data_IF_269816768192
#
_entry.id   IF_269816768192
#
_cell.length_a   1.000
_cell.length_b   1.000
_cell.length_c   1.000
_cell.angle_alpha   90.00
_cell.angle_beta   90.00
_cell.angle_gamma   90.00
#
_symmetry.space_group_name_H-M   'P 1'
#
loop_
_entity.id
_entity.type
_entity.pdbx_description
1 polymer ?
#
# COMPACT_ATOMS: atom_id res chain seq x y z
N UNK A 1 18.90 -13.44 7.22
CA UNK A 1 18.58 -12.91 8.66
C UNK A 1 19.83 -11.81 9.40
N UNK A 2 19.36 -10.93 10.27
CA UNK A 2 20.10 -9.64 10.62
C UNK A 2 21.40 -10.22 11.33
N UNK A 3 22.56 -10.36 10.92
CA UNK A 3 23.61 -10.63 12.29
C UNK A 3 24.03 -9.87 13.01
N UNK A 4 24.70 -10.43 14.11
CA UNK A 4 25.39 -9.28 14.78
C UNK A 4 26.50 -8.52 13.73
N UNK A 5 26.94 -7.36 13.86
CA UNK A 5 27.62 -6.42 13.52
C UNK A 5 29.47 -7.29 13.78
N UNK A 6 30.20 -8.16 13.17
CA UNK A 6 31.58 -8.46 13.53
C UNK A 6 32.45 -7.27 13.21
N UNK A 7 33.45 -7.11 13.63
CA UNK A 7 34.22 -5.95 13.67
C UNK A 7 35.57 -6.66 12.79
N UNK A 8 36.07 -5.86 11.49
CA UNK A 8 36.66 -6.59 10.80
C UNK A 8 37.81 -6.52 11.64
N UNK A 9 38.59 -7.51 11.03
CA UNK A 9 40.17 -7.86 12.04
C UNK A 9 41.12 -6.40 12.28
N UNK A 10 41.18 -5.71 11.30
CA UNK A 10 41.36 -4.19 11.43
C UNK A 10 40.93 -3.32 11.78
N UNK A 11 39.75 -3.35 12.50
CA UNK A 11 38.82 -2.39 13.50
C UNK A 11 39.01 -3.36 14.83
N UNK A 12 39.17 -4.27 15.12
CA UNK A 12 39.49 -5.38 16.38
C UNK A 12 41.48 -4.45 16.74
N UNK A 13 42.14 -4.78 15.64
CA UNK A 13 43.25 -4.39 15.95
C UNK A 13 43.86 -2.56 16.22
N UNK A 14 42.86 -1.83 15.91
CA UNK A 14 42.63 -0.40 15.90
C UNK A 14 42.05 0.25 17.25
N UNK A 15 41.24 -0.73 18.17
CA UNK A 15 40.37 -0.60 19.04
C UNK A 15 41.82 -1.45 20.26
N UNK A 16 42.75 -2.09 19.73
CA UNK A 16 43.61 -2.67 20.90
C UNK A 16 44.64 -1.89 20.82
N UNK A 17 44.94 -1.45 19.93
CA UNK A 17 46.16 -0.34 19.73
C UNK A 17 45.72 1.15 20.19
N UNK A 18 44.29 1.49 20.34
CA UNK A 18 43.84 2.64 21.08
C UNK A 18 43.69 2.53 22.83
N UNK A 19 43.74 1.32 22.88
CA UNK A 19 43.76 0.89 24.36
C UNK A 19 44.43 0.76 24.99
N UNK A 20 45.80 -0.14 24.43
CA UNK A 20 47.17 0.16 24.99
C UNK A 20 47.54 1.86 24.83
N UNK A 21 47.51 1.94 24.16
CA UNK A 21 47.85 3.97 23.58
C UNK A 21 47.41 4.86 24.94
N UNK A 22 46.12 4.17 25.26
CA UNK A 22 44.99 5.18 26.25
C UNK A 22 46.02 4.32 27.96
N UNK A 23 46.55 3.13 28.32
CA UNK A 23 46.92 2.84 29.11
C UNK A 23 47.90 3.53 29.74
N UNK A 24 48.75 3.55 28.26
CA UNK A 24 49.98 3.73 28.69
C UNK A 24 50.24 5.35 28.84
N UNK A 25 49.60 6.09 28.60
CA UNK A 25 49.43 7.62 28.31
C UNK A 25 48.77 7.66 29.56
N UNK A 26 47.54 7.14 30.79
CA UNK A 26 47.24 7.62 31.79
C UNK A 26 48.55 6.64 33.15
N UNK A 27 49.16 5.91 32.47
CA UNK A 27 50.50 5.20 33.46
C UNK A 27 51.61 6.15 33.25
N UNK A 28 51.56 6.81 32.58
CA UNK A 28 52.96 8.28 32.28
C UNK A 28 52.28 9.57 33.17
N UNK A 29 50.63 9.42 33.55
CA UNK A 29 50.22 11.23 34.17
C UNK A 29 50.46 10.28 35.65
N UNK A 30 50.21 8.86 35.83
CA UNK A 30 50.05 8.79 37.01
C UNK A 30 51.81 8.61 37.85
N UNK A 31 52.47 8.05 37.15
CA UNK A 31 54.07 8.43 37.41
C UNK A 31 54.39 9.75 37.50
N UNK A 32 54.24 10.83 36.51
CA UNK A 32 54.49 12.24 36.52
C UNK A 32 54.32 12.56 37.88
N UNK A 33 52.82 12.59 38.02
CA UNK A 33 52.47 13.06 39.54
C UNK A 33 52.86 12.67 40.56
N UNK A 34 53.55 11.03 40.70
CA UNK A 34 53.64 9.96 41.79
C UNK A 34 55.45 10.58 42.06
N UNK A 35 56.06 11.32 41.07
CA UNK A 35 57.52 11.70 40.90
C UNK A 35 57.33 13.22 41.71
N UNK A 36 56.16 14.00 40.74
CA UNK A 36 55.75 15.32 41.17
C UNK A 36 56.04 15.81 42.89
N UNK A 37 54.59 14.96 43.42
CA UNK A 37 54.32 14.72 44.79
C UNK A 37 55.76 13.97 45.69
N UNK A 38 56.37 12.69 44.78
CA UNK A 38 57.63 12.64 45.80
C UNK A 38 58.74 13.75 46.22
N UNK A 39 59.13 14.47 44.87
CA UNK A 39 59.95 15.89 45.01
C UNK A 39 59.26 16.77 46.03
N UNK A 40 57.63 17.23 46.19
CA UNK A 40 57.15 18.30 47.02
C UNK A 40 57.53 18.01 48.05
N UNK A 41 57.46 16.53 48.73
CA UNK A 41 58.05 15.91 50.06
C UNK A 41 59.20 15.70 50.73
N UNK A 42 60.22 15.16 49.49
CA UNK A 42 61.67 15.17 49.77
C UNK A 42 62.72 16.02 49.37
N UNK A 43 62.70 17.19 48.82
CA UNK A 43 63.38 18.14 48.49
C UNK A 43 63.03 19.79 49.32
N UNK A 44 63.45 20.21 49.93
CA UNK A 44 63.02 21.20 50.48
C UNK A 44 63.85 22.80 49.58
N UNK A 45 63.47 22.24 47.90
CA UNK A 45 64.52 23.27 46.87
C UNK A 45 63.85 24.07 46.31
N UNK A 46 62.65 24.45 45.82
CA UNK A 46 61.85 24.63 45.01
C UNK A 46 60.82 25.72 45.25
N UNK A 47 60.91 25.98 46.06
CA UNK A 47 60.28 26.99 47.05
C UNK A 47 61.25 27.75 47.66
N UNK A 48 61.84 28.73 47.65
CA UNK A 48 62.29 29.48 48.88
C UNK A 48 62.18 29.98 49.97
N UNK A 49 61.36 29.11 50.08
CA UNK A 49 60.68 29.19 52.21
C UNK A 49 60.82 27.83 52.52
N UNK A 50 61.70 28.14 53.71
CA UNK A 50 62.58 27.05 54.83
C UNK A 50 61.37 26.69 55.28
N UNK A 51 60.01 25.63 54.75
CA UNK A 51 59.26 24.49 55.13
C UNK A 51 59.57 23.79 54.42
N UNK A 52 59.78 22.67 54.86
CA UNK A 52 59.73 21.11 54.66
C UNK A 52 57.64 20.65 54.47
N UNK A 53 57.21 20.52 53.86
CA UNK A 53 56.07 19.75 53.43
C UNK A 53 55.56 19.05 54.68
N UNK A 54 56.61 18.65 55.40
CA UNK A 54 57.04 17.82 56.47
C UNK A 54 56.39 18.43 57.63
N UNK A 55 57.36 19.43 57.94
CA UNK A 55 57.41 20.63 59.14
C UNK A 55 55.94 21.55 59.07
N UNK A 56 55.50 21.33 58.17
CA UNK A 56 53.96 22.91 58.21
C UNK A 56 52.47 21.66 58.65
N UNK A 57 53.01 20.29 58.03
CA UNK A 57 51.55 19.34 57.79
C UNK A 57 51.54 18.80 59.14
N UNK A 58 52.52 18.34 59.94
CA UNK A 58 52.83 17.17 61.24
C UNK A 58 52.82 15.61 60.39
N UNK A 59 53.10 15.17 59.44
CA UNK A 59 52.53 14.28 58.65
C UNK A 59 53.75 12.76 59.24
N UNK A 60 53.29 12.16 59.84
CA UNK A 60 54.11 10.79 59.59
C UNK A 60 53.65 10.39 58.77
N UNK A 61 55.29 9.22 58.96
CA UNK A 61 55.10 8.32 57.57
C UNK A 61 53.96 7.29 56.98
N UNK A 62 53.57 6.79 58.43
CA UNK A 62 52.24 5.86 58.18
C UNK A 62 51.44 6.29 57.35
N UNK A 63 50.76 8.09 57.43
CA UNK A 63 50.03 8.74 57.01
C UNK A 63 50.40 8.87 55.29
N UNK A 64 51.51 8.89 55.14
CA UNK A 64 52.04 9.53 54.01
C UNK A 64 51.67 7.86 52.89
N UNK A 65 51.81 7.03 53.40
CA UNK A 65 51.74 5.18 53.22
C UNK A 65 50.24 5.16 52.56
N UNK A 66 49.31 5.44 53.41
CA UNK A 66 48.51 5.49 53.56
C UNK A 66 47.61 6.37 52.54
N UNK A 67 47.95 7.75 52.20
CA UNK A 67 47.69 8.05 50.96
C UNK A 67 48.20 7.91 50.19
N UNK A 68 48.85 7.67 49.77
CA UNK A 68 49.86 7.09 48.67
C UNK A 68 49.01 5.76 48.16
N UNK A 69 48.44 5.13 49.19
CA UNK A 69 47.83 3.65 48.64
C UNK A 69 46.51 4.01 48.20
N UNK A 70 46.04 5.12 48.51
CA UNK A 70 44.45 6.10 48.30
C UNK A 70 44.43 6.02 47.00
N UNK A 71 45.38 6.88 46.70
CA UNK A 71 46.31 7.66 45.38
C UNK A 71 46.17 6.67 44.65
N UNK A 72 46.79 5.90 44.69
CA UNK A 72 47.03 4.56 43.59
C UNK A 72 45.98 4.19 43.47
N UNK A 73 45.08 3.38 44.67
CA UNK A 73 44.26 2.57 43.94
C UNK A 73 42.93 3.53 43.34
N UNK A 74 42.61 4.85 43.46
CA UNK A 74 42.21 5.54 43.16
C UNK A 74 42.32 5.72 41.32
N UNK A 75 43.27 6.10 41.43
CA UNK A 75 44.23 5.88 39.67
C UNK A 75 44.15 5.01 38.96
N UNK A 76 44.14 3.44 39.80
CA UNK A 76 43.53 2.29 39.02
C UNK A 76 42.23 2.27 38.42
N UNK A 77 41.17 2.58 39.24
CA UNK A 77 39.91 2.65 38.92
C UNK A 77 39.73 3.56 38.25
N UNK A 78 40.38 5.07 38.19
CA UNK A 78 40.04 5.83 37.49
C UNK A 78 40.82 5.31 35.93
N UNK A 79 41.77 5.16 35.65
CA UNK A 79 42.25 4.52 34.28
C UNK A 79 41.37 2.84 33.96
N UNK A 80 40.94 2.53 34.54
CA UNK A 80 40.17 1.67 34.25
C UNK A 80 38.68 1.74 33.74
N UNK A 81 38.05 3.00 34.23
CA UNK A 81 37.00 3.18 33.73
C UNK A 81 36.90 4.72 32.63
N UNK A 82 38.20 5.51 32.59
CA UNK A 82 38.72 5.84 31.44
C UNK A 82 38.93 5.16 30.10
N UNK A 83 39.80 4.26 30.09
CA UNK A 83 40.23 3.35 29.34
C UNK A 83 38.46 2.63 28.33
N UNK A 84 37.50 1.67 29.00
CA UNK A 84 36.67 1.75 28.86
C UNK A 84 35.80 2.50 28.55
N UNK A 85 35.54 4.03 29.04
CA UNK A 85 34.62 4.88 28.27
C UNK A 85 35.28 5.14 27.29
N UNK A 86 36.48 5.68 26.88
CA UNK A 86 37.04 5.85 25.66
C UNK A 86 36.95 5.06 24.24
N UNK A 87 37.37 3.76 25.07
CA UNK A 87 37.41 2.21 23.91
C UNK A 87 35.75 2.25 23.29
N UNK A 88 34.67 2.42 24.56
CA UNK A 88 33.07 2.04 24.25
C UNK A 88 32.95 3.13 23.03
N UNK A 89 33.56 4.79 23.52
CA UNK A 89 33.15 5.74 22.58
C UNK A 89 33.63 5.63 21.36
N UNK A 90 34.97 4.62 21.21
CA UNK A 90 35.48 4.38 19.76
C UNK A 90 34.46 3.85 18.91
N UNK A 91 34.10 2.66 19.84
CA UNK A 91 33.27 1.61 19.47
C UNK A 91 31.80 2.07 18.59
N UNK A 92 31.30 2.76 19.21
CA UNK A 92 30.30 3.11 18.81
C UNK A 92 30.27 4.36 17.33
N UNK A 93 31.69 4.99 17.40
CA UNK A 93 32.44 5.31 16.35
C UNK A 93 32.21 4.86 14.75
N UNK A 94 32.56 3.48 15.32
CA UNK A 94 32.69 2.35 13.94
C UNK A 94 31.49 1.71 13.79
N UNK A 95 30.72 1.33 14.46
CA UNK A 95 29.29 1.16 14.71
C UNK A 95 28.61 2.41 14.00
N UNK A 96 28.35 3.74 13.74
CA UNK A 96 28.04 4.74 13.00
C UNK A 96 28.57 4.69 11.41
N UNK A 97 29.77 4.74 11.35
CA UNK A 97 30.57 4.64 10.06
C UNK A 97 29.76 3.83 9.20
N UNK A 98 29.51 2.32 10.04
CA UNK A 98 29.18 1.13 9.15
C UNK A 98 27.38 1.64 8.71
N UNK A 99 26.64 2.08 9.52
CA UNK A 99 25.63 2.82 8.91
C UNK A 99 25.39 3.79 8.05
N UNK A 100 26.35 5.19 7.78
CA UNK A 100 26.67 5.92 6.92
C UNK A 100 26.75 5.05 5.79
N UNK A 101 28.27 4.13 5.66
CA UNK A 101 28.37 3.29 4.26
C UNK A 101 27.00 2.90 3.28
N UNK A 102 26.60 2.16 4.50
CA UNK A 102 24.86 1.42 4.15
C UNK A 102 23.93 2.22 3.49
N UNK A 103 23.98 3.58 4.20
CA UNK A 103 22.77 4.31 4.12
C UNK A 103 23.20 5.21 2.75
N UNK A 104 24.54 5.37 2.56
CA UNK A 104 24.62 6.50 1.72
C UNK A 104 24.86 5.28 0.23
N UNK A 105 24.85 4.37 0.26
CA UNK A 105 24.19 3.25 -0.76
C UNK A 105 22.77 2.95 -0.70
N UNK A 106 22.23 3.37 -0.37
CA UNK A 106 20.76 3.24 -0.01
C UNK A 106 20.28 4.51 -0.80
N UNK A 107 21.04 6.08 -0.27
CA UNK A 107 20.71 7.04 -0.92
C UNK A 107 21.03 7.72 -2.15
N UNK A 108 22.08 6.49 -2.85
CA UNK A 108 22.69 6.48 -4.13
C UNK A 108 21.46 5.53 -5.09
N UNK A 109 20.50 5.07 -4.54
CA UNK A 109 19.57 4.17 -5.19
C UNK A 109 19.49 3.20 -5.12
N UNK A 110 20.13 2.62 -4.30
CA UNK A 110 19.86 1.13 -3.86
C UNK A 110 19.11 0.68 -3.11
N UNK A 111 18.19 0.83 -3.28
CA UNK A 111 16.59 0.42 -2.53
C UNK A 111 16.58 -1.32 -2.25
N UNK A 112 17.21 -1.95 -3.07
CA UNK A 112 16.92 -3.18 -2.49
C UNK A 112 17.80 -3.64 -1.28
N UNK A 113 19.29 -2.84 -0.84
CA UNK A 113 19.73 -2.75 0.80
C UNK A 113 18.89 -2.78 1.27
N UNK A 114 19.34 -3.33 2.44
CA UNK A 114 18.83 -2.83 4.32
C UNK A 114 19.89 -3.11 4.99
N UNK A 115 20.21 -2.42 6.14
CA UNK A 115 20.89 -2.48 6.94
C UNK A 115 21.02 -3.91 7.60
N UNK A 116 21.99 -4.90 7.18
CA UNK A 116 22.20 -5.77 7.64
C UNK A 116 22.04 -6.42 9.01
N UNK A 117 22.81 -5.54 10.12
CA UNK A 117 23.01 -5.69 11.47
C UNK A 117 22.42 -5.50 12.70
N UNK A 118 21.99 -5.91 13.49
CA UNK A 118 21.29 -5.36 14.80
C UNK A 118 22.23 -4.81 15.32
N UNK A 119 22.07 -3.87 16.15
CA UNK A 119 22.36 -3.03 17.25
C UNK A 119 21.14 -3.06 18.21
N UNK A 120 22.25 -2.68 19.49
CA UNK A 120 21.65 -2.53 20.73
C UNK A 120 21.23 -1.42 21.15
N UNK A 121 20.57 -0.51 22.01
CA UNK A 121 19.93 0.76 22.23
C UNK A 121 19.60 1.47 21.13
N UNK A 122 20.05 2.58 20.97
CA UNK A 122 19.33 3.78 20.48
C UNK A 122 19.64 3.58 18.88
N UNK A 123 21.12 3.20 19.26
CA UNK A 123 21.69 2.98 17.42
C UNK A 123 20.97 1.63 16.61
N UNK A 124 20.81 0.67 17.60
CA UNK A 124 19.89 -0.06 17.17
C UNK A 124 18.39 0.30 16.61
N UNK A 125 17.64 1.25 17.20
CA UNK A 125 16.01 1.82 17.17
C UNK A 125 16.46 2.96 15.58
N UNK A 126 17.61 3.48 15.44
CA UNK A 126 18.03 3.76 14.27
C UNK A 126 18.20 3.56 13.35
N UNK A 127 18.79 2.10 12.81
CA UNK A 127 18.65 1.38 11.91
C UNK A 127 17.41 0.51 11.67
N UNK A 128 16.53 0.50 12.74
CA UNK A 128 15.21 0.08 12.56
C UNK A 128 14.01 0.67 11.93
N UNK A 129 14.53 1.99 12.06
CA UNK A 129 13.47 2.97 11.82
C UNK A 129 14.21 3.38 10.07
N UNK A 130 15.20 3.51 9.83
CA UNK A 130 15.92 3.49 8.85
C UNK A 130 15.27 2.50 7.73
N UNK A 131 15.70 1.25 8.34
CA UNK A 131 14.66 0.01 7.35
C UNK A 131 13.58 -0.32 7.09
N UNK A 132 12.85 0.64 7.83
CA UNK A 132 11.29 0.51 7.96
C UNK A 132 10.98 1.91 6.27
N UNK A 133 11.61 2.82 6.91
CA UNK A 133 11.46 4.35 5.90
C UNK A 133 12.04 3.44 4.37
N UNK A 134 12.99 2.71 4.23
CA UNK A 134 13.64 2.17 2.44
C UNK A 134 12.09 1.23 2.53
N UNK A 135 11.67 0.51 3.39
CA UNK A 135 10.76 -0.67 3.25
C UNK A 135 9.51 0.30 2.71
N UNK A 136 9.02 1.22 3.47
CA UNK A 136 7.83 2.35 2.95
C UNK A 136 8.25 2.94 1.65
N UNK A 137 9.59 3.62 1.48
CA UNK A 137 9.75 3.72 -0.06
C UNK A 137 10.20 3.02 -1.05
N UNK A 138 10.36 1.34 -0.98
CA UNK A 138 10.47 0.42 -1.92
C UNK A 138 9.08 0.35 -2.36
N UNK A 139 8.08 0.07 -1.28
CA UNK A 139 6.20 -0.28 -1.12
C UNK A 139 5.73 1.30 -2.07
N UNK A 140 6.41 2.27 -1.68
CA UNK A 140 5.47 3.40 -2.62
C UNK A 140 6.01 3.93 -4.11
N UNK A 141 7.23 3.08 -4.15
CA UNK A 141 7.88 3.06 -5.65
C UNK A 141 7.13 1.87 -6.45
N UNK A 142 6.74 1.01 -5.98
CA UNK A 142 5.93 -0.19 -6.06
C UNK A 142 4.95 -0.31 -6.89
N UNK A 143 4.10 0.16 -6.02
CA UNK A 143 2.62 1.50 -6.44
C UNK A 143 2.62 2.35 -7.18
N UNK A 144 3.77 3.16 -7.26
CA UNK A 144 3.85 3.92 -8.59
C UNK A 144 3.59 3.38 -9.88
N UNK A 145 4.69 2.60 -9.72
CA UNK A 145 5.04 1.51 -11.25
C UNK A 145 3.76 1.08 -11.64
N UNK A 146 2.99 0.59 -10.45
CA UNK A 146 2.40 -0.20 -10.66
C UNK A 146 1.18 0.52 -11.47
N UNK A 147 0.55 1.58 -11.03
CA UNK A 147 -0.44 2.76 -11.45
C UNK A 147 0.09 3.41 -12.87
N UNK A 148 1.35 3.62 -13.12
CA UNK A 148 2.08 4.17 -14.29
C UNK A 148 1.67 2.68 -15.26
N UNK A 149 2.17 1.52 -15.10
CA UNK A 149 1.93 1.01 -15.75
C UNK A 149 0.46 0.60 -16.16
N UNK A 150 -0.60 0.56 -15.35
CA UNK A 150 -2.07 0.38 -15.38
C UNK A 150 -2.42 1.75 -16.18
N UNK A 151 -1.80 2.64 -16.18
CA UNK A 151 -2.39 3.74 -17.13
C UNK A 151 -2.33 3.62 -18.17
N UNK A 152 -0.60 2.79 -18.57
CA UNK A 152 -0.38 3.04 -19.98
C UNK A 152 -1.10 1.87 -20.92
N UNK A 153 -1.27 0.91 -19.65
CA UNK A 153 -2.85 -0.11 -20.59
C UNK A 153 -4.14 0.28 -20.69
N UNK A 154 -4.24 1.14 -19.64
CA UNK A 154 -5.06 2.07 -19.56
C UNK A 154 -5.56 3.09 -21.35
N UNK A 155 -4.77 3.69 -21.50
CA UNK A 155 -4.35 4.40 -23.03
C UNK A 155 -3.95 3.37 -24.22
N UNK A 156 -3.46 2.23 -24.54
CA UNK A 156 -3.60 1.38 -24.82
C UNK A 156 -4.66 0.51 -25.23
N UNK A 157 -5.38 0.72 -24.27
CA UNK A 157 -6.89 -0.52 -24.62
C UNK A 157 -7.84 0.52 -25.20
N UNK A 158 -8.08 1.16 -24.72
CA UNK A 158 -9.01 2.73 -24.88
C UNK A 158 -8.62 2.63 -26.18
N UNK A 159 -7.37 3.21 -26.68
CA UNK A 159 -7.30 3.39 -27.84
C UNK A 159 -7.87 2.42 -29.29
N UNK A 160 -7.21 0.90 -28.77
CA UNK A 160 -7.58 0.13 -29.49
C UNK A 160 -9.17 0.21 -29.93
N UNK A 161 -9.80 -0.12 -28.75
CA UNK A 161 -11.10 0.01 -28.46
C UNK A 161 -12.17 1.00 -29.20
N UNK A 162 -11.43 2.16 -29.33
CA UNK A 162 -12.46 2.99 -29.66
C UNK A 162 -12.08 3.37 -31.66
N UNK A 163 -10.76 2.75 -31.73
CA UNK A 163 -10.37 2.66 -33.38
C UNK A 163 -11.29 1.26 -34.31
N UNK A 164 -11.41 1.10 -33.04
CA UNK A 164 -12.28 -0.07 -34.12
C UNK A 164 -13.68 0.25 -34.43
N UNK A 165 -14.43 0.98 -33.48
CA UNK A 165 -16.09 1.58 -33.66
C UNK A 165 -15.67 2.41 -34.67
N UNK A 166 -14.84 3.33 -34.84
CA UNK A 166 -14.44 4.54 -35.77
C UNK A 166 -14.03 4.28 -36.70
N UNK A 167 -13.39 3.09 -37.22
CA UNK A 167 -13.56 2.81 -38.67
C UNK A 167 -14.47 1.98 -39.51
N UNK A 168 -15.09 1.65 -38.50
CA UNK A 168 -16.89 0.93 -38.99
C UNK A 168 -17.64 1.94 -39.54
N UNK A 169 -17.64 2.94 -38.53
CA UNK A 169 -18.28 3.96 -38.87
C UNK A 169 -18.04 4.42 -39.99
N UNK A 170 -16.27 4.61 -40.37
CA UNK A 170 -15.69 5.93 -41.25
C UNK A 170 -16.41 4.62 -42.61
N UNK A 171 -16.23 2.97 -42.64
CA UNK A 171 -16.34 2.73 -43.41
C UNK A 171 -17.90 2.11 -44.18
N UNK A 172 -18.92 2.07 -43.26
CA UNK A 172 -20.52 2.28 -44.08
C UNK A 172 -20.89 3.72 -44.14
N UNK A 173 -19.96 4.60 -43.65
CA UNK A 173 -20.77 6.32 -44.16
C UNK A 173 -19.76 5.93 -45.66
N UNK A 174 -18.61 5.66 -45.46
CA UNK A 174 -18.19 5.66 -47.17
C UNK A 174 -18.71 5.02 -47.84
N UNK A 175 -19.50 3.89 -47.95
CA UNK A 175 -20.45 2.99 -48.66
C UNK A 175 -21.42 4.17 -49.41
N UNK A 176 -21.80 4.57 -48.32
CA UNK A 176 -23.26 5.77 -48.77
C UNK A 176 -22.74 7.34 -49.58
N UNK A 177 -21.64 7.37 -49.28
CA UNK A 177 -21.00 8.63 -49.59
C UNK A 177 -19.86 8.30 -51.16
N UNK A 178 -19.62 7.42 -51.46
CA UNK A 178 -18.56 7.02 -52.48
C UNK A 178 -19.81 5.90 -53.84
N UNK A 179 -20.38 5.95 -53.17
CA UNK A 179 -21.45 4.60 -54.32
C UNK A 179 -22.37 5.75 -54.90
N UNK A 180 -22.30 5.71 -56.14
CA UNK A 180 -23.52 7.11 -56.72
C UNK A 180 -24.60 6.53 -56.96
N UNK A 181 -25.23 4.87 -56.71
CA UNK A 181 -26.33 4.53 -56.96
C UNK A 181 -26.77 3.36 -55.55
N UNK A 182 -26.54 3.51 -54.19
CA UNK A 182 -26.37 3.20 -53.55
C UNK A 182 -27.97 3.17 -53.03
N UNK A 183 -28.86 1.65 -53.01
CA UNK A 183 -30.19 1.66 -52.62
C UNK A 183 -30.62 2.36 -51.64
N UNK A 184 -31.43 2.84 -51.19
CA UNK A 184 -32.44 3.86 -49.95
C UNK A 184 -32.41 2.52 -49.04
N UNK A 185 -33.14 1.44 -49.14
CA UNK A 185 -32.86 0.15 -48.75
C UNK A 185 -31.27 0.12 -47.53
N UNK A 186 -30.05 -0.29 -48.28
CA UNK A 186 -29.35 -0.19 -48.21
C UNK A 186 -28.73 1.16 -47.74
N UNK A 187 -28.67 2.16 -47.91
CA UNK A 187 -28.34 3.49 -47.37
C UNK A 187 -28.95 3.75 -45.81
N UNK A 188 -30.14 3.21 -45.80
CA UNK A 188 -30.76 2.87 -44.22
C UNK A 188 -29.87 2.03 -43.27
N UNK A 189 -30.04 0.68 -43.89
CA UNK A 189 -29.42 -0.15 -43.29
C UNK A 189 -27.58 -0.14 -42.96
N UNK A 190 -26.79 0.58 -43.78
CA UNK A 190 -25.50 0.99 -43.52
C UNK A 190 -25.27 2.21 -42.74
N UNK A 191 -26.54 3.40 -42.47
CA UNK A 191 -26.58 4.33 -41.70
C UNK A 191 -27.28 3.95 -40.45
N UNK A 192 -27.88 2.78 -39.86
CA UNK A 192 -28.40 2.41 -39.00
C UNK A 192 -27.14 1.77 -38.06
N UNK A 193 -25.93 0.71 -39.28
CA UNK A 193 -24.75 0.33 -38.32
C UNK A 193 -23.87 1.49 -38.12
N UNK A 194 -23.52 2.17 -38.82
CA UNK A 194 -22.97 3.71 -38.12
C UNK A 194 -23.67 4.43 -37.10
N UNK A 195 -25.05 4.45 -37.07
CA UNK A 195 -25.57 5.21 -35.60
C UNK A 195 -24.70 3.64 -34.53
N UNK A 196 -25.31 2.95 -34.85
CA UNK A 196 -25.36 1.91 -33.46
C UNK A 196 -23.73 1.91 -32.84
N UNK A 197 -22.51 1.71 -33.92
CA UNK A 197 -21.42 2.04 -33.31
C UNK A 197 -20.85 3.03 -33.10
N UNK A 198 -21.59 4.61 -33.04
CA UNK A 198 -21.66 5.61 -32.84
C UNK A 198 -22.21 5.73 -31.10
N UNK A 199 -22.98 5.07 -31.17
CA UNK A 199 -23.66 4.43 -29.51
C UNK A 199 -22.65 3.95 -28.54
N UNK A 200 -21.97 2.78 -29.51
CA UNK A 200 -21.18 2.27 -28.59
C UNK A 200 -19.60 2.90 -28.28
N UNK A 201 -19.53 3.79 -29.42
CA UNK A 201 -18.79 4.40 -29.09
C UNK A 201 -18.71 5.47 -27.76
N UNK A 202 -19.94 5.79 -27.78
CA UNK A 202 -20.02 7.15 -27.00
C UNK A 202 -20.32 6.40 -25.77
N UNK A 203 -20.88 5.01 -24.89
CA UNK A 203 -21.06 4.86 -24.18
C UNK A 203 -19.22 4.09 -23.88
N UNK A 204 -18.29 3.93 -24.13
CA UNK A 204 -16.92 3.91 -23.89
C UNK A 204 -16.48 5.45 -23.30
N UNK A 205 -16.81 5.92 -23.97
CA UNK A 205 -16.00 7.10 -23.96
C UNK A 205 -16.76 7.58 -22.28
N UNK A 206 -17.88 7.77 -21.82
CA UNK A 206 -18.71 7.95 -21.15
C UNK A 206 -17.97 6.90 -20.03
N UNK A 207 -17.61 5.21 -19.90
CA UNK A 207 -17.29 4.39 -19.18
C UNK A 207 -15.91 5.17 -18.93
N UNK A 208 -14.99 5.85 -19.59
CA UNK A 208 -13.59 6.15 -19.62
C UNK A 208 -13.76 7.34 -18.51
N UNK A 209 -14.40 8.16 -18.65
CA UNK A 209 -14.64 9.75 -18.15
C UNK A 209 -14.93 9.13 -16.64
N UNK A 210 -15.76 8.48 -16.66
CA UNK A 210 -16.29 7.80 -15.45
C UNK A 210 -15.49 7.35 -14.67
N UNK A 211 -14.53 6.39 -15.12
CA UNK A 211 -13.59 5.71 -14.77
C UNK A 211 -12.52 6.80 -14.22
N UNK A 212 -11.75 7.92 -14.77
CA UNK A 212 -11.27 9.02 -14.69
C UNK A 212 -11.71 9.62 -13.00
N UNK A 213 -12.83 9.73 -12.99
CA UNK A 213 -13.43 10.61 -12.38
C UNK A 213 -13.54 10.03 -10.56
N UNK A 214 -13.99 8.26 -11.42
CA UNK A 214 -14.45 7.46 -9.59
C UNK A 214 -13.33 6.85 -8.91
N UNK A 215 -11.95 8.38 -8.57
CA UNK A 215 -11.35 7.34 -7.69
C UNK A 215 -11.29 7.15 -6.54
N UNK A 216 -10.89 6.34 -6.04
CA UNK A 216 -11.10 6.02 -4.10
C UNK A 216 -11.05 7.93 -2.99
N UNK A 217 -10.10 8.65 -3.62
CA UNK A 217 -9.66 9.98 -3.50
C UNK A 217 -10.35 11.00 -4.50
N UNK A 218 -11.39 10.62 -5.41
CA UNK A 218 -12.04 11.78 -5.96
C UNK A 218 -13.21 12.16 -5.74
N UNK A 219 -13.87 13.11 -6.19
CA UNK A 219 -15.38 14.20 -5.88
C UNK A 219 -15.60 13.42 -4.70
N UNK A 220 -15.80 14.53 -3.78
CA UNK A 220 -17.06 14.03 -2.35
C UNK A 220 -18.16 12.99 -2.98
N UNK A 221 -18.61 12.32 -2.31
CA UNK A 221 -20.10 11.74 -2.36
C UNK A 221 -21.28 12.68 -1.67
N UNK A 222 -21.97 12.27 -2.36
CA UNK A 222 -23.31 13.08 -2.29
C UNK A 222 -24.16 12.18 -1.02
N UNK A 223 -23.91 12.01 0.26
CA UNK A 223 -24.48 10.95 0.90
C UNK A 223 -26.06 11.51 1.33
N UNK A 224 -26.80 10.52 1.08
CA UNK A 224 -28.52 10.62 0.96
C UNK A 224 -28.69 9.21 1.57
N UNK A 225 -29.93 9.18 2.82
CA UNK A 225 -30.55 8.32 3.55
C UNK A 225 -31.38 7.23 2.17
N UNK A 226 -31.25 6.33 1.73
CA UNK A 226 -31.81 5.50 0.73
C UNK A 226 -32.34 4.25 1.13
N UNK A 227 -33.55 4.16 1.55
CA UNK A 227 -34.31 3.00 1.40
C UNK A 227 -33.84 1.73 0.46
N UNK A 228 -33.36 0.81 0.93
CA UNK A 228 -32.22 0.53 -0.46
C UNK A 228 -33.38 -1.11 -1.37
N UNK A 229 -34.59 -1.75 -0.59
CA UNK A 229 -35.53 -2.51 -1.42
C UNK A 229 -35.88 -1.62 -2.85
N UNK A 230 -36.90 -0.08 -2.18
CA UNK A 230 -37.50 0.84 -3.18
C UNK A 230 -36.13 1.44 -4.07
N UNK A 231 -35.42 1.31 -4.05
CA UNK A 231 -34.30 1.76 -5.01
C UNK A 231 -34.04 0.38 -6.07
N UNK A 232 -34.24 -0.53 -5.62
CA UNK A 232 -33.77 -1.72 -6.14
C UNK A 232 -35.40 -1.73 -7.12
N UNK A 233 -36.12 -1.49 -6.54
CA UNK A 233 -37.49 -1.71 -7.22
C UNK A 233 -37.49 -0.69 -8.26
N UNK A 234 -37.24 0.63 -8.12
CA UNK A 234 -37.25 1.77 -9.41
C UNK A 234 -36.14 1.35 -10.12
N UNK A 235 -34.92 0.94 -9.57
CA UNK A 235 -33.69 0.43 -10.81
C UNK A 235 -34.35 -0.11 -11.84
N UNK A 236 -34.75 -1.39 -11.03
CA UNK A 236 -35.36 -2.38 -12.32
C UNK A 236 -36.14 -2.51 -12.88
N UNK A 237 -37.11 -1.53 -12.79
CA UNK A 237 -38.11 -1.03 -13.60
C UNK A 237 -37.88 0.04 -14.95
N UNK A 238 -36.27 0.11 -14.56
CA UNK A 238 -36.06 0.56 -16.11
C UNK A 238 -35.45 -0.71 -16.90
N UNK A 239 -34.98 -1.74 -16.96
CA UNK A 239 -34.54 -2.68 -17.27
C UNK A 239 -35.18 -3.59 -18.05
N UNK A 240 -36.98 -3.74 -17.34
CA UNK A 240 -38.00 -4.41 -17.86
C UNK A 240 -38.01 -4.88 -18.93
N UNK A 241 -38.04 -3.70 -19.99
CA UNK A 241 -37.96 -3.93 -21.34
C UNK A 241 -36.99 -4.67 -21.57
N UNK A 242 -36.04 -4.18 -21.79
CA UNK A 242 -34.37 -4.67 -22.23
C UNK A 242 -34.81 -6.12 -21.50
N UNK A 243 -34.89 -6.54 -20.67
CA UNK A 243 -34.74 -8.08 -19.68
C UNK A 243 -36.32 -8.62 -20.98
N UNK A 244 -37.38 -8.48 -21.39
CA UNK A 244 -38.80 -8.85 -22.04
C UNK A 244 -37.74 -8.83 -23.00
N UNK A 245 -37.00 -8.50 -24.12
CA UNK A 245 -36.60 -8.86 -25.41
C UNK A 245 -35.81 -9.93 -25.31
N UNK A 246 -35.24 -10.24 -24.06
CA UNK A 246 -34.75 -11.55 -23.82
C UNK A 246 -35.76 -12.97 -23.31
N UNK A 247 -36.71 -12.70 -23.13
CA UNK A 247 -38.00 -13.07 -22.25
C UNK A 247 -37.38 -13.83 -20.92
N UNK A 248 -36.73 -12.98 -20.29
CA UNK A 248 -36.23 -12.53 -18.93
C UNK A 248 -37.27 -11.61 -18.27
N UNK A 249 -36.87 -12.25 -16.84
CA UNK A 249 -37.44 -10.95 -15.84
C UNK A 249 -37.05 -10.81 -14.66
N UNK A 250 -37.01 -9.42 -14.32
CA UNK A 250 -36.34 -8.93 -13.06
C UNK A 250 -37.36 -9.19 -11.63
N UNK A 251 -37.04 -9.83 -10.62
CA UNK A 251 -37.46 -9.94 -9.48
C UNK A 251 -36.72 -9.94 -8.36
N UNK A 252 -37.56 -8.55 -7.72
CA UNK A 252 -36.59 -7.72 -6.21
C UNK A 252 -37.53 -8.46 -4.96
N UNK A 253 -36.85 -9.41 -4.21
CA UNK A 253 -37.48 -10.05 -3.16
C UNK A 253 -37.57 -9.03 -2.46
N UNK A 254 -38.57 -9.28 -0.95
CA UNK A 254 -39.12 -7.99 -1.07
C UNK A 254 -38.68 -8.46 0.77
N UNK A 255 -37.50 -8.66 0.83
CA UNK A 255 -37.04 -9.01 2.52
C UNK A 255 -35.95 -7.64 2.68
N UNK A 256 -36.41 -7.43 3.96
CA UNK A 256 -35.68 -6.36 4.71
C UNK A 256 -35.79 -5.25 4.11
N UNK A 257 -37.24 -4.59 4.12
CA UNK A 257 -37.70 -3.24 3.86
C UNK A 257 -37.03 -2.30 4.08
N UNK A 258 -37.17 -2.07 5.69
CA UNK A 258 -36.78 -1.37 6.51
C UNK A 258 -35.50 -0.77 6.43
N UNK A 259 -34.29 -1.59 5.67
CA UNK A 259 -32.66 -1.04 5.37
C UNK A 259 -32.77 0.06 4.79
N UNK A 260 -32.14 1.32 5.53
CA UNK A 260 -31.86 2.25 5.27
C UNK A 260 -30.34 2.30 4.94
N UNK A 261 -29.92 3.37 4.08
CA UNK A 261 -28.49 3.39 3.87
C UNK A 261 -27.90 4.91 3.69
N UNK A 262 -26.81 5.10 3.92
CA UNK A 262 -26.24 6.82 3.75
C UNK A 262 -25.88 6.33 2.41
N UNK A 263 -25.76 6.75 1.01
CA UNK A 263 -25.51 6.45 -0.39
C UNK A 263 -25.40 7.41 -1.22
N UNK A 264 -24.45 7.68 -1.96
CA UNK A 264 -24.98 8.39 -3.21
C UNK A 264 -25.71 7.59 -4.15
N UNK A 265 -27.13 8.20 -4.28
CA UNK A 265 -28.09 7.60 -5.00
C UNK A 265 -27.74 7.03 -6.72
N UNK A 266 -26.85 8.77 -7.34
CA UNK A 266 -26.72 8.80 -8.28
C UNK A 266 -25.66 7.58 -8.80
N UNK A 267 -24.41 7.36 -7.89
CA UNK A 267 -23.33 6.91 -8.07
C UNK A 267 -23.74 5.03 -8.11
N UNK A 268 -24.76 4.96 -7.04
CA UNK A 268 -25.09 3.25 -7.11
C UNK A 268 -26.10 2.92 -7.64
N UNK A 269 -26.93 3.55 -8.15
CA UNK A 269 -28.15 3.46 -9.82
C UNK A 269 -26.56 2.73 -11.00
N UNK A 270 -25.79 3.56 -11.16
CA UNK A 270 -24.43 2.99 -12.05
C UNK A 270 -24.21 1.88 -11.80
N UNK A 271 -24.06 1.30 -10.47
CA UNK A 271 -23.61 0.25 -9.81
C UNK A 271 -24.67 -0.90 -10.15
N UNK A 272 -25.88 -0.70 -10.15
CA UNK A 272 -26.71 -1.67 -10.12
C UNK A 272 -26.92 -1.82 -11.42
N UNK A 273 -26.69 -0.70 -12.33
CA UNK A 273 -27.50 -0.82 -13.71
C UNK A 273 -25.97 -1.61 -14.49
N UNK A 274 -24.46 -1.95 -13.92
CA UNK A 274 -23.24 -2.31 -14.45
C UNK A 274 -24.06 -3.94 -14.37
N UNK A 275 -24.53 -4.34 -13.30
CA UNK A 275 -24.48 -5.67 -12.31
C UNK A 275 -26.17 -6.22 -13.18
N UNK A 276 -27.21 -5.20 -13.21
CA UNK A 276 -27.94 -5.65 -14.24
C UNK A 276 -27.69 -5.70 -15.84
N UNK A 277 -27.24 -5.03 -16.46
CA UNK A 277 -26.91 -5.31 -17.53
C UNK A 277 -26.04 -6.30 -17.62
N UNK A 278 -24.91 -6.75 -17.00
CA UNK A 278 -24.47 -8.02 -17.36
C UNK A 278 -25.16 -8.99 -16.85
N UNK A 279 -26.21 -9.34 -16.15
CA UNK A 279 -27.33 -10.18 -15.99
C UNK A 279 -27.98 -10.51 -17.30
N UNK A 280 -28.24 -9.20 -17.67
CA UNK A 280 -29.01 -9.34 -18.54
C UNK A 280 -28.63 -10.42 -19.90
N UNK A 281 -27.35 -9.37 -19.86
CA UNK A 281 -26.31 -10.31 -21.12
C UNK A 281 -26.01 -11.47 -21.53
N UNK A 282 -25.17 -11.98 -20.30
CA UNK A 282 -24.93 -13.22 -19.86
C UNK A 282 -26.08 -14.32 -19.11
N UNK A 283 -26.80 -13.52 -18.68
CA UNK A 283 -28.05 -14.50 -17.92
C UNK A 283 -28.44 -15.61 -19.44
N UNK A 284 -28.86 -16.92 -19.06
CA UNK A 284 -29.62 -17.03 -20.10
C UNK A 284 -31.67 -17.03 -20.30
N UNK A 285 -31.87 -17.01 -21.20
CA UNK A 285 -32.72 -17.03 -21.90
C UNK A 285 -34.33 -17.33 -21.34
N UNK A 286 -35.49 -16.79 -20.85
CA UNK A 286 -36.36 -17.81 -19.75
C UNK A 286 -35.75 -18.14 -19.19
N UNK A 287 -35.36 -16.82 -17.99
CA UNK A 287 -34.57 -16.92 -16.40
C UNK A 287 -34.82 -15.69 -15.96
N UNK A 288 -34.94 -15.99 -14.50
CA UNK A 288 -35.15 -14.73 -13.63
C UNK A 288 -34.39 -13.88 -13.15
N UNK A 289 -33.62 -12.56 -12.98
CA UNK A 289 -33.09 -11.82 -12.46
C UNK A 289 -33.02 -12.09 -11.28
N UNK A 290 -32.78 -12.21 -10.25
CA UNK A 290 -33.25 -11.74 -8.61
C UNK A 290 -32.44 -10.86 -8.09
N UNK A 291 -32.95 -9.75 -7.38
CA UNK A 291 -32.47 -8.87 -6.60
C UNK A 291 -32.93 -8.98 -5.31
N UNK A 292 -31.61 -9.59 -3.97
CA UNK A 292 -31.97 -9.44 -3.20
C UNK A 292 -31.03 -8.94 -1.67
N UNK A 293 -31.61 -7.94 -0.81
CA UNK A 293 -31.29 -7.39 0.19
C UNK A 293 -30.94 -8.25 1.49
N UNK A 294 -29.90 -8.75 1.95
CA UNK A 294 -29.41 -9.39 2.73
C UNK A 294 -28.89 -8.15 4.46
N UNK A 295 -29.25 -8.72 5.38
CA UNK A 295 -28.76 -7.81 6.89
C UNK A 295 -27.94 -8.56 8.04
N UNK A 296 -26.97 -8.46 7.85
CA UNK A 296 -25.81 -9.60 9.12
C UNK A 296 -24.71 -8.59 9.74
N UNK A 297 -24.83 -8.80 10.51
CA UNK A 297 -23.72 -7.88 11.25
C UNK A 297 -23.27 -7.11 11.40
N UNK A 298 -24.35 -6.16 10.91
CA UNK A 298 -23.91 -3.98 10.46
C UNK A 298 -23.58 -4.48 9.12
N UNK A 299 -23.43 -5.43 8.23
CA UNK A 299 -23.41 -5.29 7.06
C UNK A 299 -24.53 -5.71 6.10
N UNK A 300 -24.81 -4.46 5.07
CA UNK A 300 -26.27 -4.76 4.18
C UNK A 300 -25.44 -5.88 2.64
N UNK A 301 -26.02 -6.23 2.23
CA UNK A 301 -25.78 -7.09 1.24
C UNK A 301 -26.59 -7.26 0.29
N UNK A 302 -26.06 -6.21 -1.09
CA UNK A 302 -26.82 -6.90 -2.24
C UNK A 302 -26.37 -7.30 -2.98
N UNK A 303 -27.58 -8.65 -3.41
CA UNK A 303 -26.92 -9.62 -4.04
C UNK A 303 -28.01 -9.95 -5.80
N UNK A 304 -27.32 -9.79 -6.99
CA UNK A 304 -27.72 -9.80 -7.92
C UNK A 304 -27.70 -10.96 -8.61
N UNK A 305 -28.65 -11.52 -8.67
CA UNK A 305 -28.38 -13.51 -9.68
C UNK A 305 -28.48 -13.69 -10.95
N UNK A 306 -28.27 -14.33 -11.49
CA UNK A 306 -28.69 -14.91 -12.71
C UNK A 306 -28.54 -16.38 -12.85
N UNK A 307 -29.02 -16.91 -14.29
CA UNK A 307 -28.72 -18.73 -14.35
C UNK A 307 -28.14 -18.16 -15.46
N UNK A 308 -26.76 -18.50 -15.65
CA UNK A 308 -25.69 -18.73 -16.84
C UNK A 308 -25.06 -19.49 -16.94
N UNK A 309 -23.80 -19.96 -17.90
CA UNK A 309 -22.87 -20.66 -18.25
C UNK A 309 -21.95 -20.23 -16.83
N UNK A 310 -21.40 -21.54 -16.13
CA UNK A 310 -20.47 -21.52 -14.82
C UNK A 310 -19.23 -20.96 -15.40
N UNK A 311 -18.75 -19.72 -14.45
CA UNK A 311 -17.10 -19.00 -14.36
C UNK A 311 -16.37 -20.12 -13.59
N UNK A 312 -15.69 -20.04 -14.22
CA UNK A 312 -14.46 -20.75 -13.38
C UNK A 312 -13.80 -19.52 -12.45
N UNK A 313 -12.82 -20.29 -11.33
CA UNK A 313 -12.53 -19.20 -10.02
C UNK A 313 -11.44 -19.19 -10.47
N UNK A 314 -10.35 -19.02 -11.49
CA UNK A 314 -9.48 -17.74 -11.91
C UNK A 314 -10.15 -16.99 -12.86
N UNK A 315 -10.96 -17.00 -13.55
CA UNK A 315 -11.75 -15.94 -14.17
C UNK A 315 -13.13 -15.46 -13.15
N UNK A 316 -13.29 -15.49 -12.26
CA UNK A 316 -13.90 -14.95 -11.37
C UNK A 316 -12.89 -13.63 -10.70
N UNK A 317 -11.90 -14.48 -10.48
CA UNK A 317 -10.86 -13.35 -9.32
C UNK A 317 -10.48 -12.31 -10.30
N UNK A 318 -10.66 -12.55 -11.41
CA UNK A 318 -10.19 -11.05 -12.79
C UNK A 318 -11.50 -10.48 -12.95
N UNK A 319 -12.68 -10.71 -13.11
CA UNK A 319 -14.04 -10.20 -13.54
C UNK A 319 -14.16 -8.52 -13.06
N UNK A 320 -12.89 -7.95 -11.62
CA UNK A 320 -13.47 -7.05 -11.61
C UNK A 320 -12.03 -5.82 -12.07
N UNK A 321 -11.22 -6.63 -12.60
CA UNK A 321 -9.89 -6.08 -13.64
C UNK A 321 -10.58 -5.52 -14.63
N UNK A 322 -9.47 -4.85 -14.50
CA UNK A 322 -9.70 -3.18 -15.98
C UNK A 322 -9.95 -3.87 -17.14
N UNK A 323 -10.80 -3.15 -18.03
CA UNK A 323 -10.80 -4.50 -19.37
C UNK A 323 -10.74 -5.38 -19.35
N UNK A 324 -11.07 -6.49 -18.47
CA UNK A 324 -10.93 -7.59 -18.24
C UNK A 324 -12.43 -8.22 -18.96
N UNK A 325 -11.95 -9.13 -20.41
CA UNK A 325 -12.99 -9.82 -20.80
C UNK A 325 -12.76 -11.58 -20.83
N UNK A 326 -13.74 -12.72 -20.57
CA UNK A 326 -13.62 -13.64 -20.65
C UNK A 326 -13.52 -13.62 -22.00
N UNK A 327 -12.93 -15.21 -22.58
CA UNK A 327 -12.79 -15.32 -23.42
C UNK A 327 -13.84 -15.73 -24.54
N UNK A 328 -14.94 -16.16 -23.75
CA UNK A 328 -16.17 -16.63 -24.05
C UNK A 328 -16.65 -15.18 -24.60
N UNK A 329 -16.85 -13.86 -24.09
CA UNK A 329 -17.21 -12.48 -24.01
C UNK A 329 -16.92 -12.00 -25.03
N UNK A 330 -15.65 -12.60 -25.86
CA UNK A 330 -15.26 -11.29 -26.81
C UNK A 330 -15.49 -12.17 -28.39
N UNK A 331 -16.55 -12.50 -28.55
CA UNK A 331 -17.21 -12.30 -29.66
C UNK A 331 -17.77 -10.90 -30.01
N UNK A 332 -18.05 -10.76 -31.02
CA UNK A 332 -17.93 -9.33 -31.47
C UNK A 332 -19.39 -8.26 -31.55
N UNK A 333 -20.41 -9.44 -31.70
CA UNK A 333 -21.74 -9.04 -31.12
C UNK A 333 -22.35 -9.11 -29.51
N UNK A 334 -21.60 -9.08 -28.69
CA UNK A 334 -21.69 -9.11 -27.21
C UNK A 334 -21.14 -7.63 -26.77
N UNK A 335 -20.90 -6.54 -27.66
CA UNK A 335 -20.07 -5.85 -26.87
C UNK A 335 -19.91 -5.20 -25.69
N UNK A 336 -19.07 -4.11 -25.06
CA UNK A 336 -19.02 -4.43 -23.68
C UNK A 336 -17.48 -4.05 -23.52
N UNK A 337 -17.37 -2.33 -22.83
CA UNK A 337 -15.96 -1.68 -22.61
C UNK A 337 -15.08 -2.80 -21.19
N UNK A 338 -15.72 -3.61 -20.58
CA UNK A 338 -14.82 -4.48 -19.57
C UNK A 338 -14.50 -3.51 -18.42
N UNK A 339 -14.99 -2.30 -18.58
CA UNK A 339 -15.05 -1.43 -17.40
C UNK A 339 -15.77 -0.98 -16.17
N UNK A 340 -17.54 -1.92 -16.98
CA UNK A 340 -18.24 -1.52 -15.87
C UNK A 340 -18.07 -2.16 -14.86
N UNK A 341 -17.72 -3.40 -14.20
CA UNK A 341 -17.47 -3.91 -13.18
C UNK A 341 -16.40 -3.57 -12.57
N UNK A 342 -15.23 -2.43 -13.28
CA UNK A 342 -14.52 -1.92 -12.17
C UNK A 342 -14.67 -0.88 -11.85
N UNK A 343 -15.43 -0.22 -12.67
CA UNK A 343 -16.13 1.30 -12.08
C UNK A 343 -17.02 1.00 -11.00
N UNK A 344 -18.23 -0.20 -11.32
CA UNK A 344 -19.00 -0.38 -9.70
C UNK A 344 -18.00 -0.85 -8.70
N UNK A 345 -17.01 -1.00 -8.67
CA UNK A 345 -16.71 -1.87 -7.42
C UNK A 345 -15.78 -0.80 -6.99
N UNK A 346 -14.97 0.42 -7.98
CA UNK A 346 -14.66 1.41 -7.31
C UNK A 346 -15.81 2.59 -6.31
N UNK A 347 -16.82 2.66 -7.09
CA UNK A 347 -18.29 2.97 -6.48
C UNK A 347 -18.30 2.65 -5.43
N UNK A 348 -18.37 1.18 -5.40
CA UNK A 348 -18.34 0.53 -3.88
C UNK A 348 -17.31 1.10 -2.95
N UNK A 349 -16.11 0.88 -3.47
CA UNK A 349 -15.01 1.26 -2.07
C UNK A 349 -15.18 2.54 -1.98
N UNK A 350 -15.29 3.86 -2.41
CA UNK A 350 -15.15 5.02 -2.41
C UNK A 350 -16.65 4.96 -1.16
N UNK A 351 -17.80 3.88 -0.90
CA UNK A 351 -18.57 4.20 -0.53
C UNK A 351 -18.35 3.26 1.06
N UNK A 352 -16.63 2.64 1.30
CA UNK A 352 -16.53 1.84 2.08
C UNK A 352 -16.82 0.47 2.30
N UNK A 353 -17.65 0.15 0.91
CA UNK A 353 -17.71 -1.11 0.90
C UNK A 353 -17.24 -2.31 -0.02
N UNK A 354 -17.33 -3.10 -0.15
CA UNK A 354 -16.46 -4.34 -1.29
C UNK A 354 -17.76 -4.78 -1.85
N UNK A 355 -16.95 -5.56 -3.17
CA UNK A 355 -17.59 -6.44 -3.72
C UNK A 355 -17.10 -8.07 -4.26
N UNK A 356 -17.65 -8.77 -4.60
CA UNK A 356 -17.28 -10.25 -4.86
C UNK A 356 -18.23 -11.14 -6.25
N UNK A 357 -17.90 -12.14 -6.39
CA UNK A 357 -18.40 -12.92 -7.27
C UNK A 357 -18.50 -14.27 -6.80
N UNK A 358 -19.42 -14.76 -7.24
CA UNK A 358 -19.70 -16.33 -7.31
C UNK A 358 -20.44 -16.57 -8.09
N UNK A 359 -19.93 -18.12 -8.76
CA UNK A 359 -20.89 -19.00 -9.44
C UNK A 359 -20.63 -20.39 -9.18
N UNK A 360 -22.11 -21.07 -9.13
CA UNK A 360 -22.02 -22.58 -8.73
C UNK A 360 -23.57 -22.68 -9.27
N UNK A 361 -23.69 -24.03 -9.43
CA UNK A 361 -24.81 -24.59 -10.19
C UNK A 361 -25.52 -24.21 -11.22
N UNK A 362 -24.57 -23.33 -12.01
CA UNK A 362 -25.18 -23.01 -13.16
C UNK A 362 -26.09 -21.36 -12.84
N UNK A 363 -25.43 -20.91 -11.91
CA UNK A 363 -26.24 -19.45 -11.31
C UNK A 363 -24.90 -18.83 -11.04
N UNK A 364 -24.65 -17.50 -11.27
CA UNK A 364 -24.24 -16.25 -11.00
C UNK A 364 -24.40 -15.20 -10.25
N UNK A 365 -23.86 -14.60 -9.46
CA UNK A 365 -24.20 -14.23 -7.85
C UNK A 365 -23.24 -13.00 -7.78
N UNK A 366 -23.64 -11.66 -7.82
CA UNK A 366 -22.44 -10.34 -7.64
C UNK A 366 -23.07 -10.30 -6.12
N UNK A 367 -22.60 -10.04 -5.55
CA UNK A 367 -22.46 -8.99 -4.04
C UNK A 367 -22.04 -8.04 -4.11
N UNK A 368 -22.71 -7.31 -3.17
CA UNK A 368 -22.53 -5.31 -2.93
C UNK A 368 -22.52 -5.79 -1.59
N UNK A 369 -21.89 -5.71 -0.96
CA UNK A 369 -21.70 -5.60 0.53
C UNK A 369 -20.78 -4.17 1.21
N UNK A 370 -22.15 -3.44 1.97
CA UNK A 370 -21.98 -1.96 1.92
C UNK A 370 -21.89 -2.00 3.80
N UNK A 371 -21.03 -1.41 5.14
CA UNK A 371 -21.19 -1.21 5.69
C UNK A 371 -22.47 -0.58 6.74
N UNK A 372 -23.07 -0.80 7.37
CA UNK A 372 -24.39 -0.01 7.85
C UNK A 372 -24.67 1.31 8.81
N UNK A 373 -23.36 1.21 9.59
CA UNK A 373 -23.38 1.95 11.08
C UNK A 373 -21.40 2.21 10.18
N UNK A 374 -20.56 1.40 10.54
CA UNK A 374 -19.31 1.15 10.90
C UNK A 374 -18.01 0.95 9.98
N UNK A 375 -17.00 1.00 9.49
CA UNK A 375 -16.35 0.19 8.51
C UNK A 375 -15.51 -1.06 9.18
N UNK A 376 -15.33 -1.32 10.22
CA UNK A 376 -15.50 -2.00 11.46
C UNK A 376 -16.10 -3.47 11.67
N UNK A 377 -17.46 -3.72 10.85
CA UNK A 377 -18.45 -4.67 10.40
C UNK A 377 -17.60 -5.16 9.22
N UNK A 378 -17.10 -4.65 7.86
CA UNK A 378 -16.82 -4.83 6.85
C UNK A 378 -15.47 -5.40 7.06
N UNK A 379 -14.73 -5.39 7.96
CA UNK A 379 -13.45 -6.06 8.18
C UNK A 379 -13.35 -7.88 8.60
N UNK A 380 -14.41 -7.42 9.59
CA UNK A 380 -14.79 -9.10 10.22
C UNK A 380 -15.89 -9.69 9.39
N UNK A 381 -16.60 -8.98 8.49
CA UNK A 381 -16.98 -9.50 7.54
C UNK A 381 -16.44 -10.49 6.42
N UNK A 382 -15.02 -9.55 5.95
CA UNK A 382 -14.39 -9.93 5.08
C UNK A 382 -13.42 -10.97 5.19
N UNK A 383 -13.13 -11.60 7.07
CA UNK A 383 -11.98 -12.53 7.20
C UNK A 383 -13.79 -13.85 7.63
N UNK A 384 -14.69 -14.01 7.65
CA UNK A 384 -15.45 -14.79 7.55
C UNK A 384 -15.50 -15.31 6.34
N UNK A 385 -15.46 -14.71 5.15
CA UNK A 385 -15.64 -15.00 3.63
C UNK A 385 -14.10 -15.52 3.04
N UNK A 386 -12.83 -15.50 3.98
CA UNK A 386 -12.11 -16.54 3.41
C UNK A 386 -12.18 -17.43 4.18
#
# INVERSE_FOLDING_TARGET
EPTLLTLTPKEVSELVLEGIVTLCIVFLLYLGILVMVSQLINEPGFISVEFSAREVWHIEREQIAFYKNIFTITSVVFAVAFTYWRLMRRYQQMQLNHILEELHLIADGQYDRRIPFRLSGDMGQVVNSINRLVDSTVNALEDERAIEKSKDELITNVSHDIRTPLTSILGYLGLIVNQPNVESADAKRYAEIAYSKAEQMKLLVDDLFEYTTTRPNGAPLRLNDIPIVNFLEQVAADFELEAQKRKMAIEVLPNNRDVVLELDAEKMVRVINNLLSNAIKYGHEDSVITMEVLRNDGVVTIAVRNAGDPISKEVLEQLFARFYRAEASRSKETGGTGLGLAIAENIVKSHGGMMYAESENGQTSFYVCLPEENQGSLKQFKEKLK
#
